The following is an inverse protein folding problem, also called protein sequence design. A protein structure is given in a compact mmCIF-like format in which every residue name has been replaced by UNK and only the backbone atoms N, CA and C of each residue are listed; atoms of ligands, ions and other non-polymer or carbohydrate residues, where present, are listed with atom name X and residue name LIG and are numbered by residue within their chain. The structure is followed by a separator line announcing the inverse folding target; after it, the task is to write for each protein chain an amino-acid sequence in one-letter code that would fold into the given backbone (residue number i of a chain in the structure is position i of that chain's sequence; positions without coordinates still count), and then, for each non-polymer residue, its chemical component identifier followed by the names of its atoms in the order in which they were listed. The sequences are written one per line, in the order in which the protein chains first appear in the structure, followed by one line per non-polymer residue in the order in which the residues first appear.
data_IF_149594768637
#
_entry.id   IF_149594768637
#
_cell.length_a   1.000
_cell.length_b   1.000
_cell.length_c   1.000
_cell.angle_alpha   90.00
_cell.angle_beta   90.00
_cell.angle_gamma   90.00
#
_symmetry.space_group_name_H-M   'P 1'
#
loop_
_entity.id
_entity.type
_entity.pdbx_description
1 polymer ?
#
# COMPACT_ATOMS: atom_id res chain seq x y z
N UNK A 1 -4.67 -4.80 -12.13
CA UNK A 1 -3.99 -5.83 -12.61
C UNK A 1 -4.28 -6.82 -11.17
N UNK A 2 -4.22 -7.99 -11.21
CA UNK A 2 -4.85 -8.60 -9.83
C UNK A 2 -3.18 -9.08 -9.02
N UNK A 3 -3.59 -8.71 -7.67
CA UNK A 3 -2.42 -8.76 -6.75
C UNK A 3 -2.38 -10.03 -6.06
N UNK A 4 -1.33 -10.99 -5.99
CA UNK A 4 -1.36 -12.15 -4.90
C UNK A 4 -1.56 -11.66 -3.64
N UNK A 5 -2.70 -11.77 -2.79
CA UNK A 5 -2.89 -11.84 -1.14
C UNK A 5 -2.49 -13.35 -0.51
N UNK A 6 -1.69 -13.49 0.35
CA UNK A 6 -1.27 -14.51 1.45
C UNK A 6 -2.77 -14.31 2.70
N UNK A 7 -3.10 -15.72 2.64
CA UNK A 7 -3.89 -15.61 3.69
C UNK A 7 -3.66 -14.95 5.02
N UNK A 8 -2.67 -15.18 5.38
CA UNK A 8 -2.12 -13.80 6.11
C UNK A 8 -2.52 -12.23 6.02
N UNK A 9 -1.72 -11.87 5.19
CA UNK A 9 -2.53 -10.35 4.59
C UNK A 9 -3.73 -9.96 4.52
N UNK A 10 -4.84 -11.43 4.18
CA UNK A 10 -6.24 -10.96 3.51
C UNK A 10 -7.06 -10.90 5.01
N UNK A 11 -6.78 -11.90 6.00
CA UNK A 11 -7.17 -11.82 7.41
C UNK A 11 -6.41 -10.58 8.15
N UNK A 12 -5.38 -9.85 7.86
CA UNK A 12 -4.91 -9.20 8.61
C UNK A 12 -5.79 -7.67 8.06
N UNK A 13 -6.16 -7.54 6.64
CA UNK A 13 -6.91 -5.87 5.93
C UNK A 13 -8.26 -6.17 6.85
N UNK A 14 -8.59 -7.18 6.64
CA UNK A 14 -9.82 -7.76 7.47
C UNK A 14 -10.17 -6.92 9.09
N UNK A 15 -8.75 -7.68 9.75
CA UNK A 15 -8.85 -6.84 11.10
C UNK A 15 -8.15 -5.74 11.44
N UNK A 16 -7.59 -4.81 10.52
CA UNK A 16 -7.64 -3.59 10.06
C UNK A 16 -8.59 -2.40 9.82
N UNK A 17 -9.66 -3.06 9.06
CA UNK A 17 -10.64 -2.53 8.26
C UNK A 17 -10.20 -1.82 7.23
N UNK A 18 -9.19 -2.34 6.50
CA UNK A 18 -7.99 -1.80 4.86
C UNK A 18 -8.92 -3.14 4.08
N UNK A 19 -9.73 -1.95 3.29
CA UNK A 19 -10.62 -2.50 2.60
C UNK A 19 -9.34 -2.49 1.05
N UNK A 20 -10.11 -3.97 0.08
CA UNK A 20 -9.05 -4.17 -1.25
C UNK A 20 -9.10 -3.16 -2.01
N UNK A 21 -9.78 -2.04 -2.19
CA UNK A 21 -9.63 -1.19 -3.29
C UNK A 21 -8.06 -0.68 -2.75
N UNK A 22 -7.86 -0.32 -1.00
CA UNK A 22 -6.24 0.45 -0.63
C UNK A 22 -5.35 -0.16 -1.00
N UNK A 23 -5.60 -2.25 -1.26
CA UNK A 23 -4.52 -2.90 -1.02
C UNK A 23 -4.24 -2.51 -2.97
N UNK A 24 -5.47 -2.82 -3.55
CA UNK A 24 -5.21 -2.34 -5.30
C UNK A 24 -4.27 -0.83 -5.47
N UNK A 25 -5.05 0.30 -5.30
CA UNK A 25 -4.41 1.68 -5.16
C UNK A 25 -2.86 1.32 -4.32
N UNK A 26 -2.33 1.10 -3.36
CA UNK A 26 -0.84 1.16 -2.84
C UNK A 26 -0.43 -0.20 -4.28
N UNK A 27 -0.48 -1.34 -4.44
CA UNK A 27 -0.28 -1.80 -5.23
C UNK A 27 0.55 -0.89 -7.16
N UNK A 28 -0.77 -0.16 -7.69
CA UNK A 28 -0.52 0.57 -8.68
C UNK A 28 0.01 1.27 -8.34
N UNK A 29 0.02 2.28 -7.43
CA UNK A 29 0.72 3.70 -7.49
C UNK A 29 1.54 4.08 -6.41
N UNK A 30 1.57 3.28 -4.83
CA UNK A 30 2.88 2.90 -4.20
C UNK A 30 4.05 3.55 -4.70
N UNK A 31 4.84 3.53 -3.69
CA UNK A 31 6.36 3.88 -3.75
C UNK A 31 6.67 2.37 -3.30
N UNK A 32 8.22 1.60 -3.73
CA UNK A 32 8.66 0.49 -3.17
C UNK A 32 9.47 0.98 -2.53
N UNK A 33 9.99 0.27 -1.29
CA UNK A 33 11.24 0.34 -0.71
C UNK A 33 11.70 -1.13 -0.05
N UNK A 34 12.88 -1.66 -0.54
CA UNK A 34 13.60 -2.94 0.32
C UNK A 34 13.95 -2.94 1.34
N UNK A 35 12.91 -4.09 2.57
CA UNK A 35 13.13 -3.49 3.86
C UNK A 35 13.50 -4.72 4.48
N UNK A 36 14.21 -5.40 5.06
CA UNK A 36 14.62 -6.50 5.26
C UNK A 36 14.12 -7.91 5.14
N UNK A 37 14.42 -8.38 3.94
CA UNK A 37 14.11 -9.30 2.45
C UNK A 37 13.21 -9.35 2.12
N UNK A 38 12.33 -7.71 2.01
CA UNK A 38 10.86 -7.87 1.37
C UNK A 38 10.66 -6.46 0.95
N UNK A 39 10.31 -5.92 0.28
CA UNK A 39 9.36 -4.36 -0.47
C UNK A 39 8.28 -4.21 0.28
N UNK A 40 8.69 -3.29 0.67
CA UNK A 40 7.22 -2.33 1.16
C UNK A 40 6.62 -1.24 0.07
N UNK A 41 5.66 -1.55 0.17
CA UNK A 41 4.39 -0.53 -0.35
C UNK A 41 4.08 0.57 0.59
N UNK A 42 4.41 1.62 -0.24
CA UNK A 42 3.53 2.52 0.71
C UNK A 42 3.22 3.88 -0.26
N UNK A 43 2.25 5.14 0.26
CA UNK A 43 2.30 6.43 -0.04
C UNK A 43 3.32 7.03 -0.07
N UNK A 44 4.39 7.83 -0.56
CA UNK A 44 4.69 8.66 -0.38
C UNK A 44 4.62 10.15 -1.02
N UNK A 45 5.47 10.92 -1.61
CA UNK A 45 4.65 12.37 -1.89
C UNK A 45 4.67 11.95 -3.60
N UNK A 46 5.61 11.36 -4.48
CA UNK A 46 5.33 11.26 -5.86
C UNK A 46 4.51 10.56 -6.00
N UNK A 47 4.37 8.95 -4.71
CA UNK A 47 3.27 8.14 -5.26
C UNK A 47 1.99 9.09 -5.08
N UNK A 48 1.42 9.67 -4.28
CA UNK A 48 0.03 10.61 -4.09
C UNK A 48 0.05 11.53 -5.35
N UNK A 49 1.29 11.98 -5.97
CA UNK A 49 1.23 12.93 -7.09
C UNK A 49 0.72 12.19 -8.21
N UNK A 50 0.98 10.74 -8.39
CA UNK A 50 0.54 10.06 -9.53
C UNK A 50 -0.60 9.77 -9.20
N UNK A 51 -1.22 9.03 -8.02
CA UNK A 51 -2.24 8.77 -7.89
C UNK A 51 -3.28 9.97 -8.11
N UNK A 52 -2.95 11.20 -7.93
CA UNK A 52 -3.95 12.22 -8.05
C UNK A 52 -3.93 12.85 -9.61
N UNK A 53 -2.88 12.65 -10.25
CA UNK A 53 -2.88 12.64 -12.01
C UNK A 53 -3.77 11.85 -12.24
N UNK A 54 -3.70 10.34 -12.01
CA UNK A 54 -4.69 9.46 -12.73
C UNK A 54 -6.41 9.37 -12.42
N UNK A 55 -6.25 9.75 -11.27
CA UNK A 55 -7.86 9.63 -10.46
C UNK A 55 -8.15 10.95 -10.17
N UNK A 56 -6.97 12.35 -10.17
CA UNK A 56 -8.25 13.29 -9.57
C UNK A 56 -7.27 13.70 -8.07
N UNK A 57 -7.52 14.97 -7.54
CA UNK A 57 -7.39 15.37 -6.19
C UNK A 57 -8.51 14.31 -5.67
N UNK A 58 -9.92 14.90 -5.84
CA UNK A 58 -10.85 14.47 -4.66
C UNK A 58 -10.65 12.96 -4.35
N UNK A 59 -9.99 12.28 -5.44
CA UNK A 59 -9.67 10.91 -5.02
C UNK A 59 -8.70 10.67 -3.97
N UNK A 60 -7.88 11.66 -4.42
CA UNK A 60 -7.03 11.69 -2.69
C UNK A 60 -7.99 11.76 -1.54
N UNK A 61 -8.76 13.06 -1.70
CA UNK A 61 -9.61 13.15 -0.10
C UNK A 61 -10.42 11.89 0.37
N UNK A 62 -11.16 11.19 -0.66
CA UNK A 62 -11.46 9.49 -0.28
C UNK A 62 -10.13 8.59 0.32
N UNK A 63 -9.16 8.84 -0.19
CA UNK A 63 -8.33 7.34 -0.02
C UNK A 63 -7.71 8.01 1.43
N UNK A 64 -7.75 9.38 1.85
CA UNK A 64 -6.92 9.98 3.16
C UNK A 64 -6.66 8.85 3.99
N UNK A 65 -7.57 7.71 4.20
CA UNK A 65 -7.42 6.59 5.69
C UNK A 65 -6.30 5.80 4.42
N UNK A 66 -6.37 5.46 3.74
CA UNK A 66 -5.48 4.43 2.45
C UNK A 66 -4.41 5.18 2.15
N UNK A 67 -4.20 6.33 2.25
CA UNK A 67 -2.72 6.82 2.51
C UNK A 67 -1.98 6.75 3.16
N UNK A 68 -2.49 6.15 4.33
CA UNK A 68 -1.41 6.23 6.08
C UNK A 68 -1.67 4.19 5.59
N UNK A 69 -1.61 3.43 4.63
CA UNK A 69 -1.29 2.30 4.55
C UNK A 69 -0.20 1.59 4.07
N UNK A 70 0.39 0.33 4.54
CA UNK A 70 1.34 0.06 3.68
C UNK A 70 1.09 -1.76 3.50
N UNK A 71 1.92 -2.22 2.49
CA UNK A 71 1.86 -3.78 2.18
C UNK A 71 3.57 -4.30 2.25
N UNK A 72 3.43 -5.40 2.62
CA UNK A 72 4.71 -5.84 2.33
C UNK A 72 4.54 -6.75 1.40
N UNK A 73 6.05 -6.89 0.82
CA UNK A 73 5.78 -7.78 -0.55
C UNK A 73 6.89 -8.84 -0.38
N UNK A 74 6.56 -10.40 -0.49
CA UNK A 74 8.07 -11.08 -0.81
C UNK A 74 8.64 -11.50 -1.83
N UNK A 75 9.59 -11.58 -1.83
CA UNK A 75 10.69 -12.39 -3.13
C UNK A 75 9.88 -12.65 -4.51
N UNK A 76 9.11 -13.07 -4.40
CA UNK A 76 7.97 -13.50 -5.21
C UNK A 76 6.94 -12.84 -5.74
N UNK A 77 7.00 -11.63 -5.18
CA UNK A 77 5.99 -10.76 -5.79
C UNK A 77 4.34 -10.84 -5.05
N UNK A 78 4.54 -11.58 -3.54
CA UNK A 78 3.22 -12.13 -3.49
C UNK A 78 2.90 -11.08 -1.83
N UNK A 79 1.85 -10.10 -1.81
CA UNK A 79 1.42 -9.33 -0.53
C UNK A 79 1.36 -10.36 0.77
N UNK A 80 2.36 -10.46 1.62
CA UNK A 80 2.49 -11.12 2.96
C UNK A 80 1.81 -10.52 4.23
N UNK A 81 1.68 -9.34 4.27
CA UNK A 81 0.95 -8.42 5.33
C UNK A 81 0.65 -6.61 4.71
N UNK A 82 -0.48 -6.91 5.14
CA UNK A 82 -1.26 -5.08 4.71
C UNK A 82 -1.57 -4.52 6.28
N UNK A 83 -1.15 -3.18 6.74
CA UNK A 83 -1.32 -2.40 8.14
C UNK A 83 -1.33 -1.23 7.28
N UNK A 84 -2.18 -0.11 8.82
CA UNK A 84 -1.71 1.32 8.93
C UNK A 84 -0.61 0.95 9.26
N UNK A 85 -0.08 2.45 8.54
CA UNK A 85 1.61 2.96 9.31
C UNK A 85 1.41 4.34 10.13
N UNK A 86 1.92 3.96 11.44
CA UNK A 86 2.15 4.81 12.62
C UNK A 86 3.25 5.97 11.97
N UNK A 87 3.87 5.52 11.44
CA UNK A 87 5.34 6.38 11.51
C UNK A 87 5.63 6.58 9.95
N UNK A 88 5.99 7.48 9.95
CA UNK A 88 6.91 7.94 8.50
C UNK A 88 8.35 6.48 8.37
N UNK A 89 8.15 6.19 6.81
CA UNK A 89 9.29 5.66 6.34
C UNK A 89 10.64 6.41 6.35
N UNK A 90 11.59 5.98 6.74
CA UNK A 90 12.61 7.08 6.37
C UNK A 90 13.35 6.34 4.88
N UNK A 91 13.52 7.07 3.93
CA UNK A 91 14.25 6.29 2.79
C UNK A 91 15.74 6.73 3.71
N UNK A 92 16.42 5.94 3.10
CA UNK A 92 17.99 5.86 3.24
C UNK A 92 18.54 6.73 2.31
#
# INVERSE_FOLDING_TARGET
MAFDLSKHASDRSQQRAIPPDVVEVLWEYGSEMRRRGGDVLFFDKSARQRLCRDLGSQALRRCAKALACYAVVDDNGRIITVAHRRFRFKRP
#
